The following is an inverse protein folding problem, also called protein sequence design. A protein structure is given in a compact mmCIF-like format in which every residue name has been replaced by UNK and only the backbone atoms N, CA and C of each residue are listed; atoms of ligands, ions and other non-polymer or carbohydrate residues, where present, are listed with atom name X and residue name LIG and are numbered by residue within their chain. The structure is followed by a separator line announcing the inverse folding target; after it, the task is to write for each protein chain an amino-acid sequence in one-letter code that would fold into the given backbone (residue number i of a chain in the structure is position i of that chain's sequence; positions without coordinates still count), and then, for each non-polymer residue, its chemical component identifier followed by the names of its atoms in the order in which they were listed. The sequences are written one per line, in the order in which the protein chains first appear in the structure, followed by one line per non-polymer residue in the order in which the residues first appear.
data_IF_387168759080
#
_entry.id   IF_387168759080
#
_cell.length_a   1.000
_cell.length_b   1.000
_cell.length_c   1.000
_cell.angle_alpha   90.00
_cell.angle_beta   90.00
_cell.angle_gamma   90.00
#
_symmetry.space_group_name_H-M   'P 1'
#
loop_
_entity.id
_entity.type
_entity.pdbx_description
1 polymer ?
#
# COMPACT_ATOMS: atom_id res chain seq x y z
N UNK A 1 -35.70 7.36 -20.47
CA UNK A 1 -35.07 7.25 -20.39
C UNK A 1 -34.24 7.00 -20.61
N UNK A 2 -33.19 7.50 -20.88
CA UNK A 2 -31.92 7.69 -21.11
C UNK A 2 -31.50 7.64 -20.28
N UNK A 3 -30.51 7.09 -20.12
CA UNK A 3 -29.82 6.92 -19.94
C UNK A 3 -28.50 7.27 -19.50
N UNK A 4 -28.14 7.55 -19.15
CA UNK A 4 -27.22 7.84 -18.98
C UNK A 4 -25.53 7.29 -19.19
N UNK A 5 -25.43 6.78 -19.40
CA UNK A 5 -24.27 6.04 -19.42
C UNK A 5 -23.26 6.77 -19.19
N UNK A 6 -22.55 7.29 -19.23
CA UNK A 6 -21.89 7.98 -18.68
C UNK A 6 -20.81 7.35 -18.06
N UNK A 7 -20.67 6.77 -17.26
CA UNK A 7 -19.79 6.29 -16.22
C UNK A 7 -18.55 5.16 -16.92
N UNK A 8 -18.86 4.97 -18.24
CA UNK A 8 -17.98 4.48 -18.54
C UNK A 8 -16.67 5.05 -18.67
N UNK A 9 -16.50 5.84 -18.59
CA UNK A 9 -15.36 6.81 -18.61
C UNK A 9 -14.49 7.04 -17.48
N UNK A 10 -14.77 6.60 -16.59
CA UNK A 10 -14.20 6.50 -14.87
C UNK A 10 -13.40 5.11 -15.39
N UNK A 11 -13.84 4.04 -15.89
CA UNK A 11 -12.79 3.03 -15.88
C UNK A 11 -11.59 3.03 -16.25
N UNK A 12 -11.51 3.56 -17.05
CA UNK A 12 -10.15 4.21 -18.17
C UNK A 12 -9.06 5.21 -17.10
N UNK A 13 -9.34 5.42 -15.56
CA UNK A 13 -8.93 5.93 -14.56
C UNK A 13 -8.36 5.03 -13.71
N UNK A 14 -8.52 3.88 -13.81
CA UNK A 14 -8.21 2.48 -12.83
C UNK A 14 -6.97 1.74 -13.10
N UNK A 15 -6.24 2.79 -12.19
CA UNK A 15 -4.72 1.87 -12.46
C UNK A 15 -4.52 0.86 -11.71
N UNK A 16 -5.24 1.08 -10.27
CA UNK A 16 -4.65 -0.35 -9.40
C UNK A 16 -5.70 -1.72 -9.42
N UNK A 17 -4.77 -2.32 -9.66
CA UNK A 17 -4.89 -3.72 -10.21
C UNK A 17 -5.69 -4.27 -8.67
N UNK A 18 -6.47 -5.15 -8.93
CA UNK A 18 -7.45 -5.90 -8.12
C UNK A 18 -8.70 -5.23 -7.00
N UNK A 19 -8.75 -4.01 -7.65
CA UNK A 19 -9.77 -3.10 -6.99
C UNK A 19 -11.28 -3.33 -7.90
N UNK A 20 -12.14 -3.27 -7.06
CA UNK A 20 -13.65 -3.13 -7.87
C UNK A 20 -13.40 -1.97 -8.02
N UNK A 21 -14.56 -1.24 -9.42
CA UNK A 21 -14.40 0.03 -9.91
C UNK A 21 -15.07 0.42 -8.73
N UNK A 22 -16.14 0.10 -8.42
CA UNK A 22 -16.73 1.01 -7.31
C UNK A 22 -15.94 0.99 -5.85
N UNK A 23 -15.10 0.33 -5.58
CA UNK A 23 -14.12 0.25 -4.40
C UNK A 23 -12.96 1.47 -4.54
N UNK A 24 -13.17 2.31 -5.39
CA UNK A 24 -12.50 3.06 -5.74
C UNK A 24 -11.66 4.57 -4.84
N UNK A 25 -10.67 4.58 -4.37
CA UNK A 25 -10.05 5.50 -3.42
C UNK A 25 -10.42 6.33 -4.06
N UNK A 26 -11.00 7.98 -2.92
CA UNK A 26 -10.98 8.97 -3.66
C UNK A 26 -9.54 10.03 -3.40
N UNK A 27 -8.71 9.13 -2.60
CA UNK A 27 -7.16 10.08 -2.30
C UNK A 27 -6.48 8.48 -2.64
N UNK A 28 -5.90 8.43 -3.70
CA UNK A 28 -4.71 7.55 -3.30
C UNK A 28 -3.03 8.01 -3.80
N UNK A 29 -2.55 8.86 -2.87
CA UNK A 29 -0.90 8.67 -3.32
C UNK A 29 -0.36 7.24 -3.53
N UNK A 30 0.47 7.42 -4.44
CA UNK A 30 1.49 6.64 -4.64
C UNK A 30 2.83 6.47 -3.53
N UNK A 31 3.28 5.22 -3.07
CA UNK A 31 4.22 5.45 -2.23
C UNK A 31 5.29 5.93 -3.00
N UNK A 32 6.46 6.82 -2.39
CA UNK A 32 7.70 7.27 -3.26
C UNK A 32 8.82 6.88 -1.87
N UNK A 33 10.18 6.77 -3.14
CA UNK A 33 10.68 6.03 -1.85
C UNK A 33 11.36 7.53 -1.33
N UNK A 34 12.28 7.32 -0.19
CA UNK A 34 12.83 8.31 0.82
C UNK A 34 14.41 9.08 0.06
N UNK A 35 14.73 9.70 0.28
CA UNK A 35 16.16 9.78 -0.19
C UNK A 35 17.20 8.99 0.09
N UNK A 36 16.95 7.69 1.29
CA UNK A 36 18.12 6.78 1.52
C UNK A 36 18.14 5.87 0.72
N UNK A 37 16.20 5.58 0.48
CA UNK A 37 16.18 4.26 -0.43
C UNK A 37 16.76 4.41 -1.86
N UNK A 38 16.21 5.78 -2.06
CA UNK A 38 16.25 6.06 -3.87
C UNK A 38 17.90 6.04 -3.95
N UNK A 39 18.95 6.49 -3.17
CA UNK A 39 20.12 6.38 -3.07
C UNK A 39 21.03 5.63 -2.84
N UNK A 40 20.39 3.85 -2.38
CA UNK A 40 20.44 2.81 -2.49
C UNK A 40 20.20 2.53 -3.47
N UNK A 41 19.23 2.73 -4.20
CA UNK A 41 18.57 2.13 -5.23
C UNK A 41 17.74 0.74 -5.07
N UNK A 42 16.99 0.77 -4.03
CA UNK A 42 16.38 0.00 -3.07
C UNK A 42 14.94 -0.61 -4.22
N UNK A 43 15.13 -2.22 -4.11
CA UNK A 43 14.14 -2.51 -5.07
C UNK A 43 13.65 -3.92 -4.21
N UNK A 44 12.11 -4.41 -4.49
CA UNK A 44 11.31 -5.13 -3.85
C UNK A 44 9.57 -5.20 -3.98
N UNK A 45 9.06 -6.16 -4.16
CA UNK A 45 7.29 -6.26 -3.81
C UNK A 45 7.15 -6.85 -2.78
N UNK A 46 5.95 -6.25 -2.41
CA UNK A 46 5.51 -6.65 -1.20
C UNK A 46 3.92 -7.08 -1.64
N UNK A 47 3.09 -7.21 -0.68
CA UNK A 47 1.60 -7.18 -0.35
C UNK A 47 1.35 -6.53 1.00
N UNK A 48 0.42 -5.96 0.72
CA UNK A 48 -0.08 -4.58 1.90
C UNK A 48 -1.31 -5.09 1.84
N UNK A 49 -2.11 -4.58 3.11
CA UNK A 49 -3.67 -4.75 3.25
C UNK A 49 -4.26 -3.42 3.65
N UNK A 50 -4.92 -2.66 3.94
CA UNK A 50 -5.53 -1.46 4.51
C UNK A 50 -7.14 -1.72 5.37
N UNK A 51 -7.01 -2.06 6.53
CA UNK A 51 -8.00 -2.01 7.16
C UNK A 51 -8.61 -0.58 7.44
N UNK A 52 -9.85 -0.45 6.82
CA UNK A 52 -10.57 0.94 6.45
C UNK A 52 -11.67 1.06 7.33
N UNK A 53 -11.69 2.20 8.58
CA UNK A 53 -13.06 2.34 9.31
C UNK A 53 -13.93 2.83 8.21
N UNK A 54 -14.94 1.97 7.87
CA UNK A 54 -16.18 2.26 7.17
C UNK A 54 -16.87 3.54 7.14
N UNK A 55 -17.40 3.94 8.39
CA UNK A 55 -17.88 5.36 8.88
C UNK A 55 -17.26 6.24 8.08
N UNK A 56 -15.35 6.36 8.49
CA UNK A 56 -15.05 7.56 8.25
C UNK A 56 -14.25 7.29 6.66
N UNK A 57 -13.97 5.90 6.00
CA UNK A 57 -13.55 6.23 4.91
C UNK A 57 -11.85 6.14 5.23
N UNK A 58 -11.01 6.42 6.55
CA UNK A 58 -9.89 6.43 6.75
C UNK A 58 -9.20 5.10 6.91
N UNK A 59 -8.20 5.08 6.14
CA UNK A 59 -7.33 3.67 6.67
C UNK A 59 -7.01 3.92 7.72
N UNK A 60 -7.37 3.12 8.61
CA UNK A 60 -6.99 3.04 10.71
C UNK A 60 -5.98 2.32 10.94
N UNK A 61 -5.35 1.42 10.00
CA UNK A 61 -4.04 0.08 10.20
C UNK A 61 -3.50 -0.12 8.66
N UNK A 62 -2.72 -0.67 9.05
CA UNK A 62 -1.79 -1.08 7.42
C UNK A 62 -1.54 -2.87 8.64
N UNK A 63 -1.41 -3.70 7.39
CA UNK A 63 -1.24 -5.19 7.23
C UNK A 63 -0.27 -5.25 6.64
N UNK A 64 0.94 -5.74 6.59
CA UNK A 64 2.00 -6.39 5.73
C UNK A 64 1.87 -7.24 5.92
N UNK A 65 1.32 -8.35 4.71
CA UNK A 65 1.13 -9.82 4.03
C UNK A 65 2.33 -10.21 3.92
N UNK A 66 3.27 -9.17 2.69
CA UNK A 66 4.43 -9.49 2.44
C UNK A 66 5.29 -8.74 2.32
N UNK A 67 6.72 -8.62 2.75
CA UNK A 67 7.47 -7.72 3.06
C UNK A 67 7.92 -7.25 1.85
N UNK A 68 8.61 -6.20 1.44
CA UNK A 68 9.38 -5.95 0.51
C UNK A 68 10.53 -6.66 0.65
N UNK A 69 10.86 -6.94 1.61
CA UNK A 69 12.65 -7.08 2.48
C UNK A 69 13.73 -6.11 2.17
N UNK A 70 12.23 -5.16 2.08
CA UNK A 70 13.02 -3.52 2.54
C UNK A 70 12.91 -2.81 3.13
N UNK A 71 13.24 -2.51 4.84
CA UNK A 71 12.39 -1.40 5.31
C UNK A 71 12.17 -0.28 5.04
N UNK A 72 12.78 0.36 4.25
CA UNK A 72 12.98 1.86 4.09
C UNK A 72 11.34 1.71 2.85
N UNK A 73 11.22 0.60 1.99
CA UNK A 73 10.71 0.69 1.29
C UNK A 73 9.26 0.40 1.87
N UNK A 74 9.31 -0.57 2.91
CA UNK A 74 7.82 -0.82 3.48
C UNK A 74 7.58 0.54 4.02
N UNK A 75 8.30 1.01 5.08
CA UNK A 75 7.74 2.38 5.62
C UNK A 75 7.21 3.13 4.63
N UNK A 76 7.70 3.33 3.63
CA UNK A 76 7.03 4.23 2.51
C UNK A 76 5.51 4.29 2.17
N UNK A 77 5.54 2.45 2.06
CA UNK A 77 4.34 2.19 1.44
C UNK A 77 3.34 2.06 2.73
N UNK A 78 3.42 1.65 3.85
CA UNK A 78 2.85 1.38 5.09
C UNK A 78 2.17 3.60 5.27
N UNK A 79 3.41 4.49 5.26
CA UNK A 79 3.24 5.97 5.57
C UNK A 79 1.93 6.72 4.40
N UNK A 80 2.17 5.91 3.18
CA UNK A 80 1.19 6.67 2.04
C UNK A 80 0.12 5.97 2.23
N UNK A 81 0.01 4.75 2.38
CA UNK A 81 -1.39 3.89 3.10
C UNK A 81 -2.07 4.76 3.72
N UNK A 82 -1.51 4.53 4.78
CA UNK A 82 -1.95 5.42 5.57
C UNK A 82 -2.54 7.14 5.74
N UNK A 83 -2.28 7.46 4.69
CA UNK A 83 -3.06 8.38 3.71
C UNK A 83 -4.13 8.20 3.05
N UNK A 84 -4.61 7.09 2.67
CA UNK A 84 -5.43 6.60 1.60
C UNK A 84 -6.96 7.09 2.10
N UNK A 85 -7.94 7.03 1.65
CA UNK A 85 -9.21 7.79 1.80
C UNK A 85 -10.30 7.03 0.70
N UNK A 86 -11.56 6.22 1.33
CA UNK A 86 -12.24 5.55 0.23
C UNK A 86 -13.48 6.03 0.79
N UNK A 87 -14.63 6.31 0.02
CA UNK A 87 -16.13 6.41 -0.11
C UNK A 87 -16.16 6.15 1.05
N UNK A 88 -17.28 6.78 2.30
CA UNK A 88 -17.71 6.18 3.17
C UNK A 88 -18.79 4.60 2.65
N UNK A 89 -18.63 3.69 3.76
CA UNK A 89 -19.36 2.74 3.84
C UNK A 89 -19.09 1.92 2.87
N UNK A 90 -17.87 1.62 1.94
CA UNK A 90 -17.55 1.11 0.60
C UNK A 90 -17.19 -0.28 1.02
N UNK A 91 -15.24 -0.08 2.16
CA UNK A 91 -14.53 -0.63 2.04
C UNK A 91 -14.07 -0.95 3.28
N UNK A 92 -14.20 -2.34 4.03
CA UNK A 92 -13.41 -2.72 5.22
C UNK A 92 -11.63 -3.39 5.11
N UNK A 93 -11.33 -3.58 3.53
CA UNK A 93 -10.25 -4.72 3.76
C UNK A 93 -9.68 -3.86 2.36
N UNK A 94 -8.49 -3.78 1.91
CA UNK A 94 -8.16 -3.75 0.74
C UNK A 94 -6.69 -4.19 0.59
N UNK A 95 -6.55 -4.70 -0.31
CA UNK A 95 -5.25 -5.31 -0.72
C UNK A 95 -4.75 -5.43 -1.79
N UNK A 96 -3.23 -4.80 -1.88
CA UNK A 96 -2.98 -4.32 -2.91
C UNK A 96 -1.48 -4.71 -2.88
N UNK A 97 -0.74 -5.17 -4.12
CA UNK A 97 0.66 -5.67 -4.44
C UNK A 97 1.56 -4.60 -4.69
N UNK A 98 2.66 -4.27 -4.49
CA UNK A 98 2.99 -2.72 -4.34
C UNK A 98 4.40 -3.33 -4.90
N UNK A 99 5.14 -2.79 -5.71
CA UNK A 99 6.76 -2.80 -6.48
C UNK A 99 7.94 -1.67 -6.78
N UNK A 100 8.26 -2.18 -6.14
CA UNK A 100 9.58 -0.77 -6.54
C UNK A 100 11.01 -1.12 -7.39
N UNK A 101 11.07 -0.70 -8.67
CA UNK A 101 12.37 -0.76 -9.05
C UNK A 101 13.52 -0.15 -8.98
N UNK A 102 14.50 -0.66 -8.90
CA UNK A 102 16.10 0.04 -8.61
C UNK A 102 16.19 1.34 -9.36
N UNK A 103 15.82 1.58 -10.45
CA UNK A 103 15.93 2.80 -11.01
C UNK A 103 14.79 4.06 -11.18
N UNK A 104 13.52 3.62 -10.69
CA UNK A 104 12.56 4.52 -10.41
C UNK A 104 12.20 4.56 -8.97
N UNK A 105 11.47 6.05 -8.25
CA UNK A 105 11.42 6.46 -6.53
C UNK A 105 10.14 6.18 -6.83
N UNK A 106 9.14 5.91 -7.51
CA UNK A 106 7.43 5.77 -7.33
C UNK A 106 7.78 4.44 -7.84
N UNK A 107 6.56 3.81 -6.76
CA UNK A 107 6.08 2.48 -6.92
C UNK A 107 5.15 2.38 -8.33
N UNK A 108 4.96 1.11 -8.29
CA UNK A 108 4.10 0.70 -9.46
C UNK A 108 2.95 -0.70 -8.58
N UNK A 109 1.77 -0.77 -9.21
CA UNK A 109 0.79 -1.94 -8.76
C UNK A 109 1.29 -2.82 -9.95
N UNK A 110 1.60 -3.65 -9.86
CA UNK A 110 1.31 -4.90 -10.84
C UNK A 110 0.30 -5.44 -11.26
N UNK A 111 -0.04 -5.13 -12.86
CA UNK A 111 -1.08 -5.56 -13.76
C UNK A 111 -1.01 -7.27 -13.93
N UNK A 112 -2.23 -7.36 -13.13
CA UNK A 112 -2.50 -9.02 -13.28
C UNK A 112 -2.13 -10.19 -12.34
N UNK A 113 -1.67 -9.12 -11.21
CA UNK A 113 -1.30 -9.86 -9.56
C UNK A 113 -2.26 -10.42 -9.39
N UNK A 114 -2.54 -11.81 -8.73
CA UNK A 114 -3.15 -12.27 -8.47
C UNK A 114 -3.09 -12.35 -6.58
N UNK A 115 -4.01 -11.24 -6.08
CA UNK A 115 -4.13 -11.21 -4.58
C UNK A 115 -4.89 -12.30 -3.86
N UNK A 116 -4.15 -12.93 -3.36
CA UNK A 116 -4.69 -14.12 -2.03
C UNK A 116 -4.77 -13.38 -0.87
N UNK A 117 -5.92 -13.33 -0.41
CA UNK A 117 -6.20 -12.37 0.94
C UNK A 117 -5.32 -13.22 1.69
N UNK A 118 -4.32 -12.55 2.54
CA UNK A 118 -3.49 -13.73 3.30
C UNK A 118 -4.13 -12.61 5.05
N UNK A 119 -4.30 -14.46 5.59
CA UNK A 119 -4.52 -13.83 6.80
C UNK A 119 -3.44 -14.25 7.55
N UNK A 120 -2.03 -13.97 7.08
CA UNK A 120 -0.93 -14.22 7.84
C UNK A 120 -0.19 -13.15 7.84
N UNK A 121 -0.27 -11.53 7.52
CA UNK A 121 0.40 -10.50 7.80
C UNK A 121 0.36 -9.72 9.20
N UNK A 122 1.91 -9.37 9.26
CA UNK A 122 1.86 -8.65 10.64
C UNK A 122 1.30 -7.18 10.83
N UNK A 123 0.71 -6.70 11.98
CA UNK A 123 0.08 -5.89 12.12
C UNK A 123 0.67 -4.87 12.27
N UNK A 124 0.84 -3.24 12.07
CA UNK A 124 2.22 -2.49 11.92
C UNK A 124 1.68 -1.81 13.10
N UNK A 125 1.65 -1.28 13.76
CA UNK A 125 1.62 -0.57 15.16
C UNK A 125 1.22 0.96 14.55
N UNK A 126 0.18 1.13 14.96
CA UNK A 126 -0.46 2.58 14.75
C UNK A 126 0.21 3.94 15.45
N UNK A 127 0.91 4.37 14.65
CA UNK A 127 1.89 5.44 14.98
C UNK A 127 3.18 6.06 14.17
N UNK A 128 1.96 7.06 13.29
CA UNK A 128 2.58 7.55 12.40
C UNK A 128 3.29 9.29 12.49
N UNK A 129 4.77 9.09 12.14
CA UNK A 129 5.02 8.31 11.02
C UNK A 129 5.74 7.10 11.63
N UNK A 130 5.41 6.39 10.43
CA UNK A 130 6.47 4.56 10.46
C UNK A 130 7.69 5.11 10.18
N UNK A 131 8.81 5.02 10.53
CA UNK A 131 9.92 4.81 10.50
C UNK A 131 10.80 3.67 9.67
N UNK A 132 11.86 3.80 9.32
CA UNK A 132 12.59 2.43 9.13
C UNK A 132 12.67 1.99 10.24
N UNK A 133 13.38 3.02 11.24
CA UNK A 133 13.99 2.16 12.58
C UNK A 133 12.64 1.94 13.37
N UNK A 134 11.72 2.34 13.48
CA UNK A 134 10.31 1.66 14.53
C UNK A 134 10.35 0.59 13.46
N UNK A 135 9.99 0.30 12.47
CA UNK A 135 9.60 -1.41 12.00
C UNK A 135 10.36 -2.16 12.12
N UNK A 136 12.58 -1.55 12.13
CA UNK A 136 13.26 -2.61 13.00
C UNK A 136 13.10 -2.99 14.48
N UNK A 137 12.82 -2.14 14.96
CA UNK A 137 12.37 -2.12 16.45
C UNK A 137 11.43 -3.15 17.12
N UNK A 138 10.65 -3.17 16.17
CA UNK A 138 9.00 -3.58 16.60
C UNK A 138 9.01 -4.74 15.76
N UNK A 139 9.80 -4.98 14.79
CA UNK A 139 9.51 -6.49 14.31
C UNK A 139 11.42 -7.40 13.82
N UNK A 140 12.27 -7.00 14.79
CA UNK A 140 13.55 -7.40 14.58
C UNK A 140 13.74 -8.79 13.65
N UNK A 141 12.57 -9.59 13.78
CA UNK A 141 12.91 -11.25 13.15
C UNK A 141 12.68 -10.94 11.90
N UNK A 142 11.97 -10.28 11.12
CA UNK A 142 11.88 -9.70 9.92
C UNK A 142 12.53 -9.11 8.96
N UNK A 143 13.57 -7.83 9.92
CA UNK A 143 14.27 -7.17 9.17
C UNK A 143 15.62 -7.10 9.65
N UNK A 144 16.04 -8.26 10.65
CA UNK A 144 17.40 -8.31 11.25
C UNK A 144 18.24 -8.43 10.65
N UNK A 145 18.73 -8.82 9.48
CA UNK A 145 20.13 -9.00 9.19
C UNK A 145 19.89 -8.06 7.88
N UNK A 146 19.02 -7.21 7.01
CA UNK A 146 18.48 -6.70 6.13
C UNK A 146 18.61 -4.82 6.45
N UNK A 147 17.98 -5.00 7.76
CA UNK A 147 17.49 -3.63 8.21
C UNK A 147 18.36 -2.77 8.63
N UNK A 148 20.33 -3.26 8.38
CA UNK A 148 20.83 -2.57 8.88
C UNK A 148 21.82 -2.21 7.74
N UNK A 149 21.79 -2.69 6.92
CA UNK A 149 22.71 -2.54 5.43
C UNK A 149 22.21 -1.27 4.44
#
# INVERSE_FOLDING_TARGET
MKNPLIPTVLLASLVITGLPADDKPLFAPRPTKDPIASKKHCQGAGIFQMAVDKPSGKVKAVLVGSSTNDVFLDAAVINTFLQWRFKLNTQSLVTIVVAFTADKDTAFYPVGSKIHPTNRGFPVPFDAPVTPAKLWQWFPERYGAAGHR
#
